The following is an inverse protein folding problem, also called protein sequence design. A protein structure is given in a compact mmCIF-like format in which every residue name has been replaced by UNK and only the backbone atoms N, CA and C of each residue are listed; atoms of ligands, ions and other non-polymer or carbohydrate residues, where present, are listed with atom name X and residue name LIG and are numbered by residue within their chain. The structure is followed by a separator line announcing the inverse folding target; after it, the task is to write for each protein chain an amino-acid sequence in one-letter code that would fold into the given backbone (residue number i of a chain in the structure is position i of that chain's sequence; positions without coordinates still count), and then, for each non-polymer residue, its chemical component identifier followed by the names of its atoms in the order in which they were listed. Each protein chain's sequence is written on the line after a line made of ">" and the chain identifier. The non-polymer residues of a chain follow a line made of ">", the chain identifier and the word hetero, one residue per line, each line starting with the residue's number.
data_IF_135370006782
#
_entry.id   IF_135370006782
#
_cell.length_a   1.000
_cell.length_b   1.000
_cell.length_c   1.000
_cell.angle_alpha   90.00
_cell.angle_beta   90.00
_cell.angle_gamma   90.00
#
_symmetry.space_group_name_H-M   'P 1'
#
loop_
_entity.id
_entity.type
_entity.pdbx_description
1 polymer ?
#
# COMPACT_ATOMS: atom_id res chain seq x y z
N UNK A 1 44.84 8.48 -17.39
CA UNK A 1 43.44 7.33 -17.44
C UNK A 1 44.37 6.43 -16.31
N UNK A 2 43.21 5.67 -15.80
CA UNK A 2 43.71 4.80 -14.90
C UNK A 2 44.62 3.75 -15.28
N UNK A 3 44.22 3.35 -16.37
CA UNK A 3 45.03 2.08 -16.84
C UNK A 3 46.22 2.17 -17.12
N UNK A 4 47.10 3.44 -17.77
CA UNK A 4 47.92 4.15 -17.97
C UNK A 4 48.99 3.82 -16.88
N UNK A 5 48.54 4.65 -15.49
CA UNK A 5 48.75 4.97 -14.40
C UNK A 5 49.22 3.64 -13.57
N UNK A 6 48.29 2.34 -13.76
CA UNK A 6 48.99 1.36 -13.47
C UNK A 6 49.95 0.25 -14.13
N UNK A 7 49.80 0.49 -16.02
CA UNK A 7 50.84 0.13 -16.47
C UNK A 7 52.19 0.59 -15.79
N UNK A 8 52.12 2.27 -16.34
CA UNK A 8 53.81 2.58 -15.75
C UNK A 8 54.57 2.38 -14.48
N UNK A 9 53.34 1.98 -13.30
CA UNK A 9 53.68 1.76 -12.30
C UNK A 9 54.44 0.04 -11.92
N UNK A 10 53.76 -0.63 -13.26
CA UNK A 10 54.63 -1.87 -13.11
C UNK A 10 54.48 -2.29 -14.21
N UNK A 11 55.34 -1.57 -14.99
CA UNK A 11 56.37 -1.42 -16.04
C UNK A 11 58.01 -1.70 -15.92
N UNK A 12 58.26 -2.87 -16.96
CA UNK A 12 59.45 -3.19 -17.11
C UNK A 12 60.43 -1.90 -17.45
N UNK A 13 61.95 -1.90 -17.32
CA UNK A 13 62.74 -0.78 -18.25
C UNK A 13 62.59 -0.70 -19.24
N UNK A 14 62.12 -1.53 -20.53
CA UNK A 14 61.91 -1.72 -21.73
C UNK A 14 60.65 -1.73 -22.46
N UNK A 15 59.40 -0.91 -21.69
CA UNK A 15 58.23 -0.93 -21.80
C UNK A 15 57.84 0.41 -21.96
N UNK A 16 57.55 0.85 -23.00
CA UNK A 16 56.97 3.26 -23.38
C UNK A 16 55.59 2.53 -23.72
N UNK A 17 55.03 3.00 -23.10
CA UNK A 17 53.63 3.25 -23.09
C UNK A 17 52.90 5.08 -23.68
N UNK A 18 51.79 4.83 -24.46
CA UNK A 18 51.20 6.31 -24.39
C UNK A 18 50.19 6.38 -24.66
N UNK A 19 48.87 7.34 -24.82
CA UNK A 19 47.70 6.85 -24.93
C UNK A 19 47.57 8.06 -25.83
N UNK A 20 46.67 7.07 -26.70
CA UNK A 20 46.11 7.97 -28.34
C UNK A 20 44.74 8.04 -27.81
N UNK A 21 43.90 9.48 -28.42
CA UNK A 21 42.63 9.52 -28.04
C UNK A 21 42.18 9.79 -29.85
N UNK A 22 41.35 8.26 -30.11
CA UNK A 22 41.11 8.21 -32.11
C UNK A 22 39.33 8.89 -31.35
N UNK A 23 38.97 10.17 -32.55
CA UNK A 23 37.81 10.61 -32.16
C UNK A 23 37.46 10.12 -33.36
N UNK A 24 36.30 9.04 -32.97
CA UNK A 24 34.76 8.52 -34.53
C UNK A 24 34.67 9.72 -34.87
N UNK A 25 34.14 9.87 -35.98
CA UNK A 25 33.41 10.61 -37.05
C UNK A 25 31.85 10.70 -36.00
N UNK A 26 31.09 11.32 -36.13
CA UNK A 26 29.72 11.98 -35.86
C UNK A 26 28.83 11.38 -37.06
N UNK A 27 29.87 11.31 -38.12
CA UNK A 27 29.31 10.58 -39.71
C UNK A 27 28.99 8.89 -39.69
N UNK A 28 27.47 8.80 -39.09
CA UNK A 28 27.17 6.85 -39.21
C UNK A 28 27.96 6.28 -40.54
N UNK A 29 28.68 5.04 -40.29
CA UNK A 29 28.63 3.67 -41.31
C UNK A 29 30.16 4.08 -42.05
N UNK A 30 30.02 3.72 -43.41
CA UNK A 30 31.53 3.36 -43.91
C UNK A 30 32.53 4.55 -43.95
N UNK A 31 31.79 5.93 -44.16
CA UNK A 31 32.89 7.30 -43.25
C UNK A 31 33.64 7.38 -42.18
N UNK A 32 32.92 7.02 -41.23
CA UNK A 32 33.02 6.77 -39.78
C UNK A 32 34.46 5.74 -39.38
N UNK A 33 34.29 4.70 -39.93
CA UNK A 33 35.27 3.59 -40.23
C UNK A 33 36.50 3.53 -40.84
N UNK A 34 36.42 4.60 -42.23
CA UNK A 34 37.40 5.10 -42.62
C UNK A 34 38.37 6.06 -42.22
N UNK A 35 37.52 6.93 -41.32
CA UNK A 35 38.56 8.05 -40.86
C UNK A 35 38.91 7.47 -39.16
N UNK A 36 38.59 6.51 -38.75
CA UNK A 36 38.86 5.77 -37.76
C UNK A 36 40.35 5.39 -38.01
N UNK A 37 40.48 4.61 -39.32
CA UNK A 37 41.22 3.60 -39.72
C UNK A 37 42.88 5.06 -40.25
N UNK A 38 42.11 5.57 -40.81
CA UNK A 38 42.95 6.95 -41.27
C UNK A 38 43.81 7.42 -39.83
N UNK A 39 42.97 8.01 -38.90
CA UNK A 39 43.76 8.36 -37.43
C UNK A 39 44.32 7.57 -37.16
N UNK A 40 44.18 6.47 -36.83
CA UNK A 40 44.81 5.03 -36.45
C UNK A 40 46.69 5.38 -36.97
N UNK A 41 45.84 5.19 -37.99
CA UNK A 41 47.22 4.85 -39.33
C UNK A 41 48.73 6.65 -38.81
N UNK A 42 47.62 7.64 -38.50
CA UNK A 42 48.58 8.68 -38.10
C UNK A 42 49.07 8.50 -36.54
N UNK A 43 48.73 7.71 -35.91
CA UNK A 43 49.01 7.71 -34.31
C UNK A 43 50.27 6.84 -34.38
N UNK A 44 49.91 5.38 -35.98
CA UNK A 44 50.73 4.35 -35.22
C UNK A 44 51.99 5.24 -36.21
N UNK A 45 52.20 5.99 -36.88
CA UNK A 45 53.23 6.64 -38.00
C UNK A 45 54.04 7.46 -36.96
N UNK A 46 53.44 7.98 -36.07
CA UNK A 46 54.17 8.89 -34.78
C UNK A 46 54.92 8.11 -33.65
N UNK A 47 54.17 7.41 -32.99
CA UNK A 47 54.40 5.77 -32.34
C UNK A 47 54.27 4.75 -32.91
N UNK A 48 55.01 3.90 -33.70
CA UNK A 48 54.71 2.27 -33.96
C UNK A 48 54.80 1.59 -32.98
N UNK A 49 53.49 1.59 -32.46
CA UNK A 49 52.95 0.24 -31.41
C UNK A 49 53.62 -0.94 -32.18
N UNK A 50 53.83 -1.82 -30.88
CA UNK A 50 53.23 -3.16 -31.14
C UNK A 50 52.33 -4.19 -31.04
N UNK A 51 51.37 -3.53 -29.73
CA UNK A 51 50.23 -3.75 -29.26
C UNK A 51 49.71 -2.83 -29.16
N UNK A 52 48.24 -3.13 -28.77
CA UNK A 52 47.08 -1.90 -28.80
C UNK A 52 46.21 -2.46 -27.54
N UNK A 53 46.20 -1.83 -26.35
CA UNK A 53 45.19 -1.85 -25.58
C UNK A 53 43.78 -1.39 -25.98
N UNK A 54 42.88 -1.59 -26.55
CA UNK A 54 41.10 -0.94 -26.69
C UNK A 54 40.38 -0.53 -25.44
N UNK A 55 40.59 0.75 -25.51
CA UNK A 55 39.44 1.47 -24.06
C UNK A 55 38.46 1.55 -24.98
N UNK A 56 37.04 1.24 -24.91
CA UNK A 56 35.56 1.83 -25.40
C UNK A 56 34.80 1.65 -24.57
N UNK A 57 33.65 2.60 -24.82
CA UNK A 57 32.44 2.77 -24.00
C UNK A 57 30.89 2.04 -24.08
N UNK A 58 30.79 0.89 -24.97
CA UNK A 58 30.35 -0.34 -25.44
C UNK A 58 29.29 -0.03 -26.39
N UNK A 59 29.23 0.87 -27.17
CA UNK A 59 28.12 0.75 -28.34
C UNK A 59 28.77 0.32 -29.75
N UNK A 60 30.01 0.37 -29.80
CA UNK A 60 30.80 0.40 -30.94
C UNK A 60 32.05 -0.81 -31.49
N UNK A 61 32.21 -1.26 -30.17
CA UNK A 61 33.26 -1.95 -29.78
C UNK A 61 33.28 -3.73 -31.35
N UNK A 62 32.07 -3.59 -31.57
CA UNK A 62 31.96 -5.21 -32.23
C UNK A 62 32.67 -4.72 -33.95
N UNK A 63 31.79 -3.61 -33.98
CA UNK A 63 32.31 -3.34 -35.57
C UNK A 63 33.80 -2.39 -35.71
N UNK A 64 34.45 -2.02 -34.65
CA UNK A 64 35.32 -1.35 -34.47
C UNK A 64 36.84 -1.98 -34.34
N UNK A 65 36.80 -3.49 -34.14
CA UNK A 65 37.87 -4.17 -33.56
C UNK A 65 38.44 -5.24 -34.24
N UNK A 66 37.54 -5.52 -35.42
CA UNK A 66 38.03 -5.84 -37.01
C UNK A 66 38.96 -4.69 -37.34
N UNK A 67 38.82 -3.68 -37.86
CA UNK A 67 39.15 -2.68 -38.32
C UNK A 67 40.72 -2.39 -37.57
N UNK A 68 40.53 -2.53 -36.31
CA UNK A 68 41.72 -1.94 -35.80
C UNK A 68 42.76 -3.24 -35.69
N UNK A 69 42.50 -4.41 -35.77
CA UNK A 69 43.20 -5.39 -35.74
C UNK A 69 43.80 -5.85 -37.22
N UNK A 70 43.09 -5.36 -38.41
CA UNK A 70 43.99 -5.39 -39.42
C UNK A 70 45.22 -4.58 -39.32
N UNK A 71 45.48 -3.99 -38.83
CA UNK A 71 46.47 -2.82 -38.67
C UNK A 71 47.70 -3.36 -37.70
N UNK A 72 47.25 -3.40 -36.46
CA UNK A 72 48.26 -3.95 -35.13
C UNK A 72 47.51 -4.82 -34.33
N UNK A 73 48.02 -5.94 -33.39
CA UNK A 73 47.62 -6.55 -33.13
C UNK A 73 46.92 -6.20 -31.42
N UNK A 74 45.58 -6.57 -31.11
CA UNK A 74 45.13 -6.07 -29.61
C UNK A 74 45.43 -7.15 -28.91
N UNK A 75 46.13 -6.63 -27.84
CA UNK A 75 46.03 -7.58 -26.69
C UNK A 75 45.17 -7.89 -25.81
N UNK A 76 44.23 -6.33 -25.64
CA UNK A 76 43.09 -6.68 -24.53
C UNK A 76 42.20 -5.49 -24.76
N UNK A 77 41.15 -5.69 -24.64
CA UNK A 77 40.22 -4.87 -24.64
C UNK A 77 39.31 -4.46 -23.53
N UNK A 78 39.07 -3.23 -23.29
CA UNK A 78 38.79 -2.76 -21.69
C UNK A 78 37.68 -2.00 -22.10
N UNK A 79 36.28 -2.67 -21.98
CA UNK A 79 35.08 -1.55 -22.21
C UNK A 79 34.65 -0.99 -20.44
N UNK A 80 34.39 0.04 -20.38
CA UNK A 80 34.17 1.36 -19.33
C UNK A 80 32.85 2.08 -20.02
N UNK A 81 31.89 1.05 -19.24
CA UNK A 81 30.70 1.91 -19.46
C UNK A 81 30.25 3.29 -18.38
N UNK A 82 30.24 4.47 -19.65
CA UNK A 82 30.25 5.62 -19.07
C UNK A 82 28.49 5.91 -19.44
N UNK A 83 28.44 5.80 -18.59
CA UNK A 83 26.43 6.10 -18.32
C UNK A 83 26.03 7.54 -18.82
N UNK A 84 25.68 7.65 -19.98
CA UNK A 84 25.22 8.68 -20.92
C UNK A 84 23.74 8.74 -20.50
N UNK A 85 22.95 9.83 -20.10
CA UNK A 85 21.65 9.87 -19.71
C UNK A 85 20.73 9.72 -20.51
N UNK A 86 20.97 9.01 -21.72
CA UNK A 86 19.47 8.66 -22.55
C UNK A 86 18.09 7.71 -22.25
N UNK A 87 18.23 7.48 -20.57
CA UNK A 87 17.37 6.98 -20.18
C UNK A 87 15.71 7.43 -19.87
N UNK A 88 16.07 9.00 -19.56
CA UNK A 88 15.48 9.74 -19.39
C UNK A 88 14.35 10.16 -20.66
N UNK A 89 14.95 9.97 -21.83
CA UNK A 89 14.18 10.75 -22.80
C UNK A 89 13.62 9.31 -23.30
N UNK A 90 14.19 8.38 -23.26
CA UNK A 90 13.28 6.96 -23.81
C UNK A 90 11.66 6.72 -22.51
N UNK A 91 12.25 6.95 -21.46
CA UNK A 91 11.38 7.10 -20.01
C UNK A 91 10.12 7.64 -20.61
N UNK A 92 10.17 9.24 -21.00
CA UNK A 92 9.26 10.02 -21.17
C UNK A 92 8.61 9.81 -22.74
N UNK A 93 9.52 9.27 -23.53
CA UNK A 93 8.82 8.99 -24.70
C UNK A 93 7.66 7.59 -24.39
N UNK A 94 8.13 6.80 -23.43
CA UNK A 94 7.10 5.50 -23.09
C UNK A 94 5.75 6.13 -22.61
N UNK A 95 6.22 7.28 -21.57
CA UNK A 95 4.84 7.53 -20.36
C UNK A 95 3.69 8.17 -21.60
N UNK A 96 4.51 9.35 -22.40
CA UNK A 96 3.80 9.98 -23.29
C UNK A 96 3.07 9.18 -24.50
N UNK A 97 3.59 8.08 -24.81
CA UNK A 97 2.64 7.15 -25.65
C UNK A 97 1.56 6.26 -25.20
N UNK A 98 2.10 6.04 -23.59
CA UNK A 98 1.16 5.24 -22.71
C UNK A 98 -0.01 6.28 -22.31
N UNK A 99 0.54 7.63 -22.18
CA UNK A 99 -1.15 8.52 -21.80
C UNK A 99 -1.69 8.64 -23.01
N UNK A 100 -1.06 8.55 -24.15
CA UNK A 100 -2.19 9.11 -25.60
C UNK A 100 -2.62 8.19 -25.62
N UNK A 101 -2.29 6.41 -25.65
CA UNK A 101 -3.25 5.67 -26.12
C UNK A 101 -4.21 5.09 -24.84
N UNK A 102 -4.19 5.87 -23.63
CA UNK A 102 -5.50 5.84 -22.83
C UNK A 102 -6.09 6.85 -23.03
N UNK A 103 -6.04 8.00 -23.86
CA UNK A 103 -7.05 9.27 -23.99
C UNK A 103 -7.10 8.81 -25.40
N UNK A 104 -6.61 7.98 -26.70
CA UNK A 104 -7.42 8.06 -27.70
C UNK A 104 -8.13 6.84 -27.61
N UNK A 105 -8.02 5.60 -27.15
CA UNK A 105 -8.71 4.79 -27.07
C UNK A 105 -10.12 4.77 -26.20
N UNK A 106 -11.47 4.51 -26.71
CA UNK A 106 -12.60 4.82 -26.31
C UNK A 106 -13.07 4.44 -25.01
N UNK A 107 -12.76 2.59 -24.96
CA UNK A 107 -12.45 1.64 -24.28
C UNK A 107 -11.72 2.21 -22.61
N UNK A 108 -10.44 3.15 -23.23
CA UNK A 108 -9.62 3.06 -22.00
C UNK A 108 -10.07 3.93 -21.09
N UNK A 109 -10.40 5.22 -21.97
CA UNK A 109 -10.32 6.95 -21.65
C UNK A 109 -11.52 6.89 -20.84
N UNK A 110 -12.33 5.84 -21.03
CA UNK A 110 -13.86 6.21 -20.48
C UNK A 110 -13.78 5.52 -18.56
N UNK A 111 -13.18 4.26 -18.64
CA UNK A 111 -12.59 3.49 -17.20
C UNK A 111 -11.66 4.83 -16.57
N UNK A 112 -10.69 5.09 -16.89
CA UNK A 112 -9.54 5.50 -16.45
C UNK A 112 -9.11 7.39 -16.57
N UNK A 113 -10.24 7.96 -17.23
CA UNK A 113 -10.70 9.36 -17.03
C UNK A 113 -11.85 9.69 -16.67
N UNK A 114 -12.74 8.85 -17.37
CA UNK A 114 -14.40 9.02 -16.82
C UNK A 114 -15.07 8.76 -15.91
N UNK A 115 -14.73 7.29 -14.89
CA UNK A 115 -14.82 7.11 -13.82
C UNK A 115 -13.86 7.69 -13.16
N UNK A 116 -12.74 8.35 -12.54
CA UNK A 116 -12.42 9.96 -12.17
C UNK A 116 -12.94 11.63 -12.63
N UNK A 117 -13.21 11.29 -13.74
CA UNK A 117 -13.86 12.57 -14.01
C UNK A 117 -15.37 12.82 -13.26
N UNK A 118 -15.92 11.82 -13.27
CA UNK A 118 -17.42 11.74 -12.66
C UNK A 118 -17.02 12.01 -11.15
N UNK A 119 -16.11 11.12 -10.82
CA UNK A 119 -15.91 11.23 -9.21
C UNK A 119 -15.44 12.84 -8.89
N UNK A 120 -14.92 13.08 -9.51
CA UNK A 120 -14.08 14.85 -9.43
C UNK A 120 -15.34 15.60 -9.52
N UNK A 121 -16.20 15.78 -10.41
CA UNK A 121 -17.59 15.70 -10.74
C UNK A 121 -18.38 16.22 -9.14
N UNK A 122 -18.37 14.86 -8.91
CA UNK A 122 -19.70 14.72 -7.66
C UNK A 122 -18.82 15.30 -6.82
N UNK A 123 -17.66 14.86 -6.35
CA UNK A 123 -17.06 15.66 -4.87
C UNK A 123 -17.05 17.18 -5.18
N UNK A 124 -16.85 17.76 -6.14
CA UNK A 124 -16.93 18.95 -6.45
C UNK A 124 -18.36 19.75 -6.38
N UNK A 125 -19.32 19.34 -6.36
CA UNK A 125 -20.86 19.52 -6.11
C UNK A 125 -21.02 19.22 -4.86
N UNK A 126 -21.00 17.94 -4.26
CA UNK A 126 -20.57 17.98 -2.52
C UNK A 126 -19.88 19.04 -1.80
N UNK A 127 -18.38 19.46 -2.21
CA UNK A 127 -18.08 20.56 -1.34
C UNK A 127 -18.77 22.04 -1.85
N UNK A 128 -19.66 22.67 -2.67
CA UNK A 128 -20.64 23.28 -2.99
C UNK A 128 -21.24 23.21 -1.73
N UNK A 129 -21.78 21.98 -1.98
CA UNK A 129 -23.14 22.14 -0.67
C UNK A 129 -22.82 21.78 0.90
N UNK A 130 -21.38 22.00 1.05
CA UNK A 130 -20.96 21.74 2.65
C UNK A 130 -20.73 19.94 2.89
N UNK A 131 -21.23 19.17 2.05
CA UNK A 131 -21.46 17.69 2.34
C UNK A 131 -20.19 17.04 2.23
N UNK A 132 -18.88 17.43 1.99
CA UNK A 132 -18.20 16.90 1.31
C UNK A 132 -17.69 16.00 3.10
N UNK A 133 -17.84 16.42 3.92
CA UNK A 133 -17.45 15.68 5.30
C UNK A 133 -18.09 14.23 5.27
N UNK A 134 -19.33 14.51 4.87
CA UNK A 134 -20.83 12.98 4.67
C UNK A 134 -20.24 11.97 3.82
N UNK A 135 -19.50 12.86 2.49
CA UNK A 135 -19.29 11.71 1.38
C UNK A 135 -17.53 11.25 1.66
N UNK A 136 -16.85 11.83 2.34
CA UNK A 136 -15.71 11.42 3.05
C UNK A 136 -15.57 10.42 3.93
N UNK A 137 -16.31 10.59 4.57
CA UNK A 137 -16.81 9.53 5.66
C UNK A 137 -17.52 8.24 4.90
N UNK A 138 -18.09 8.46 4.50
CA UNK A 138 -19.29 7.47 3.36
C UNK A 138 -17.82 6.40 2.41
N UNK A 139 -16.46 7.02 1.38
CA UNK A 139 -16.11 6.41 0.73
C UNK A 139 -15.03 5.80 1.29
N UNK A 140 -14.99 6.36 3.00
CA UNK A 140 -13.79 5.71 3.90
C UNK A 140 -14.47 4.36 4.51
N UNK A 141 -16.09 4.32 4.47
CA UNK A 141 -16.59 2.93 4.99
C UNK A 141 -16.53 2.55 4.16
N UNK A 142 -17.06 2.73 2.91
CA UNK A 142 -16.81 1.74 1.85
C UNK A 142 -15.91 1.28 1.29
N UNK A 143 -14.56 2.43 1.58
CA UNK A 143 -13.34 1.94 0.77
C UNK A 143 -13.16 0.75 1.79
N UNK A 144 -12.82 1.20 3.14
CA UNK A 144 -12.70 0.34 4.58
C UNK A 144 -13.21 -1.15 4.29
N UNK A 145 -14.39 -1.21 4.16
CA UNK A 145 -15.36 -2.41 4.14
C UNK A 145 -14.86 -3.39 2.88
N UNK A 146 -14.71 -2.41 1.55
CA UNK A 146 -13.82 -3.23 0.36
C UNK A 146 -12.30 -3.84 0.66
N UNK A 147 -11.70 -3.31 1.63
CA UNK A 147 -10.46 -3.54 1.40
C UNK A 147 -10.44 -4.76 2.77
N UNK A 148 -11.05 -4.42 3.90
CA UNK A 148 -11.64 -5.79 4.48
C UNK A 148 -11.77 -6.97 3.98
N UNK A 149 -13.01 -7.10 3.37
CA UNK A 149 -13.68 -8.23 2.65
C UNK A 149 -12.52 -8.48 1.53
N UNK A 150 -11.75 -7.61 0.63
CA UNK A 150 -10.94 -8.53 0.16
C UNK A 150 -9.58 -8.78 0.02
N UNK A 151 -8.59 -7.96 1.75
CA UNK A 151 -7.55 -8.33 2.48
C UNK A 151 -8.13 -9.06 3.05
N UNK A 152 -9.20 -9.56 3.65
CA UNK A 152 -9.16 -10.81 4.77
C UNK A 152 -9.78 -12.25 3.64
N UNK A 153 -9.76 -11.93 2.51
CA UNK A 153 -10.49 -13.06 1.56
C UNK A 153 -11.95 -13.94 2.61
N UNK A 154 -12.60 -12.53 3.00
CA UNK A 154 -13.67 -12.96 3.57
C UNK A 154 -14.50 -14.12 3.00
N UNK A 155 -14.79 -13.77 1.38
CA UNK A 155 -15.35 -14.60 0.40
C UNK A 155 -15.33 -16.04 0.66
N UNK A 156 -14.37 -16.64 1.46
CA UNK A 156 -13.90 -17.97 1.48
C UNK A 156 -14.45 -18.35 3.06
N UNK A 157 -13.45 -17.29 3.79
CA UNK A 157 -14.27 -17.85 5.26
C UNK A 157 -16.27 -18.00 5.19
N UNK A 158 -16.48 -16.80 4.68
CA UNK A 158 -17.91 -16.52 5.11
C UNK A 158 -18.75 -17.38 3.97
N UNK A 159 -17.83 -18.13 2.81
CA UNK A 159 -18.66 -19.44 2.42
C UNK A 159 -18.82 -20.97 3.75
N UNK A 160 -17.46 -20.98 4.14
CA UNK A 160 -16.89 -21.96 5.50
C UNK A 160 -18.31 -21.56 6.48
N UNK A 161 -18.17 -20.23 6.80
CA UNK A 161 -19.19 -20.04 7.57
C UNK A 161 -20.28 -20.21 7.89
N UNK A 162 -21.10 -19.86 6.81
CA UNK A 162 -22.01 -20.10 6.22
C UNK A 162 -22.42 -21.61 6.06
N UNK A 163 -21.51 -22.52 5.46
CA UNK A 163 -21.47 -24.08 5.92
C UNK A 163 -21.72 -24.59 7.14
N UNK A 164 -20.64 -23.89 8.15
CA UNK A 164 -20.82 -24.11 9.52
C UNK A 164 -21.90 -23.60 10.24
N UNK A 165 -22.56 -22.61 9.79
CA UNK A 165 -23.51 -22.07 10.63
C UNK A 165 -25.13 -22.95 10.16
N UNK A 166 -25.31 -23.82 8.52
CA UNK A 166 -26.04 -24.64 8.17
C UNK A 166 -25.85 -26.13 8.86
N UNK A 167 -24.75 -26.41 9.04
CA UNK A 167 -24.18 -27.84 9.73
C UNK A 167 -24.56 -27.75 11.28
N UNK A 168 -24.36 -26.06 11.86
CA UNK A 168 -24.55 -25.85 13.45
C UNK A 168 -26.20 -26.24 13.48
N UNK A 169 -26.81 -27.58 14.07
CA UNK A 169 -27.96 -27.63 14.21
C UNK A 169 -28.67 -26.88 15.92
N UNK A 170 -29.35 -26.10 15.84
CA UNK A 170 -29.71 -25.14 16.67
C UNK A 170 -29.12 -25.99 17.78
N UNK A 171 -28.48 -25.33 18.79
CA UNK A 171 -28.99 -26.12 20.60
C UNK A 171 -30.62 -25.73 20.77
N UNK A 172 -31.42 -25.57 21.49
CA UNK A 172 -32.64 -25.44 21.89
C UNK A 172 -32.68 -23.67 21.85
N UNK A 173 -33.99 -23.51 21.07
CA UNK A 173 -33.99 -22.06 21.25
C UNK A 173 -34.08 -21.12 22.48
N UNK A 174 -34.50 -21.99 23.56
CA UNK A 174 -34.66 -21.72 24.81
C UNK A 174 -33.53 -21.32 25.46
N UNK A 175 -32.48 -21.91 25.08
CA UNK A 175 -31.28 -21.65 25.82
C UNK A 175 -30.61 -19.83 25.51
N UNK A 176 -30.58 -19.73 24.00
CA UNK A 176 -30.24 -18.82 23.04
C UNK A 176 -30.71 -17.09 23.48
N UNK A 177 -32.09 -17.56 23.83
CA UNK A 177 -33.25 -16.56 24.04
C UNK A 177 -32.58 -15.61 25.34
N UNK A 178 -32.33 -16.66 26.18
CA UNK A 178 -32.47 -16.36 27.50
C UNK A 178 -30.49 -15.97 27.83
N UNK A 179 -30.04 -16.79 26.76
CA UNK A 179 -28.42 -16.18 27.18
C UNK A 179 -28.52 -14.48 26.67
N UNK A 180 -29.28 -14.34 25.24
CA UNK A 180 -29.20 -13.11 24.43
C UNK A 180 -30.14 -11.83 25.94
N UNK A 181 -31.00 -12.20 26.44
CA UNK A 181 -31.92 -11.30 27.45
C UNK A 181 -30.39 -11.20 28.76
N UNK A 182 -29.88 -12.13 29.12
CA UNK A 182 -28.80 -12.27 30.10
C UNK A 182 -27.81 -11.14 30.26
N UNK A 183 -27.19 -11.75 28.44
CA UNK A 183 -26.40 -10.66 28.23
C UNK A 183 -26.64 -9.02 28.25
N UNK A 184 -27.88 -9.25 27.43
CA UNK A 184 -28.49 -7.61 27.54
C UNK A 184 -28.62 -7.25 28.88
N UNK A 185 -29.04 -7.95 29.72
CA UNK A 185 -29.53 -6.87 31.20
C UNK A 185 -28.40 -6.66 31.72
N UNK A 186 -27.00 -7.60 31.78
CA UNK A 186 -25.55 -7.59 32.62
C UNK A 186 -25.02 -6.31 31.99
N UNK A 187 -25.51 -5.56 30.26
CA UNK A 187 -24.94 -4.63 29.83
C UNK A 187 -25.41 -3.58 30.28
N UNK A 188 -26.75 -3.68 30.63
CA UNK A 188 -27.84 -2.39 31.13
C UNK A 188 -27.30 -1.90 32.20
N UNK A 189 -27.32 -3.10 33.39
CA UNK A 189 -26.43 -2.50 34.53
C UNK A 189 -24.99 -2.10 34.57
N UNK A 190 -24.34 -2.76 33.68
CA UNK A 190 -22.86 -1.79 33.37
C UNK A 190 -23.31 -0.16 33.00
N UNK A 191 -23.94 -0.66 32.17
CA UNK A 191 -24.31 1.09 31.44
C UNK A 191 -25.18 2.20 32.44
N UNK A 192 -26.10 1.48 33.41
CA UNK A 192 -26.73 2.25 34.50
C UNK A 192 -25.66 2.62 35.11
N UNK A 193 -24.55 1.84 35.77
CA UNK A 193 -23.69 2.16 36.67
C UNK A 193 -22.67 3.55 36.28
N UNK A 194 -22.29 3.51 35.02
CA UNK A 194 -21.46 3.79 34.43
C UNK A 194 -22.07 5.31 34.18
N UNK A 195 -23.20 5.71 34.06
CA UNK A 195 -24.28 6.78 34.14
C UNK A 195 -24.33 7.46 35.38
N UNK A 196 -25.04 6.79 36.37
CA UNK A 196 -24.83 7.25 37.60
C UNK A 196 -23.73 7.55 38.41
N UNK A 197 -22.32 6.92 37.90
CA UNK A 197 -21.09 7.49 37.95
C UNK A 197 -20.46 8.45 37.78
N UNK A 198 -20.89 8.68 36.55
CA UNK A 198 -20.58 10.44 35.52
C UNK A 198 -21.59 11.22 36.15
N UNK A 199 -22.82 10.94 36.80
CA UNK A 199 -23.63 12.15 37.18
C UNK A 199 -22.86 12.77 38.73
N UNK A 200 -22.74 11.58 39.57
CA UNK A 200 -21.78 11.81 40.80
C UNK A 200 -20.46 12.92 40.25
N UNK A 201 -19.95 12.14 39.91
CA UNK A 201 -18.85 13.15 39.22
C UNK A 201 -19.03 14.53 38.81
N UNK A 202 -19.87 14.56 38.00
CA UNK A 202 -20.53 16.20 37.95
C UNK A 202 -20.74 17.15 38.66
N UNK A 203 -21.54 16.13 39.94
CA UNK A 203 -21.70 16.82 40.86
C UNK A 203 -20.88 17.40 41.78
N UNK A 204 -19.62 16.46 41.84
CA UNK A 204 -18.34 16.61 43.04
C UNK A 204 -17.59 17.73 42.78
N UNK A 205 -17.36 17.82 41.35
CA UNK A 205 -16.36 18.74 40.58
C UNK A 205 -17.16 20.79 40.88
N UNK A 206 -18.15 20.64 41.19
CA UNK A 206 -19.11 22.08 41.33
C UNK A 206 -18.58 22.62 42.63
N UNK A 207 -18.35 21.42 44.02
CA UNK A 207 -18.07 22.30 45.51
C UNK A 207 -17.23 21.40 45.90
N UNK A 208 -15.65 22.05 46.20
CA UNK A 208 -14.77 21.28 46.60
C UNK A 208 -14.51 21.29 48.26
N UNK A 209 -15.65 22.31 49.09
CA UNK A 209 -15.51 22.53 50.58
C UNK A 209 -16.55 21.94 51.22
N UNK A 210 -17.39 21.73 50.54
CA UNK A 210 -18.78 20.89 51.06
C UNK A 210 -19.36 19.56 50.91
N UNK A 211 -18.03 18.15 51.29
CA UNK A 211 -18.48 17.00 50.63
C UNK A 211 -18.71 16.38 51.54
N UNK A 212 -19.41 16.79 52.68
CA UNK A 212 -20.43 15.99 53.60
C UNK A 212 -21.79 16.55 53.58
N UNK A 213 -21.73 17.52 53.52
CA UNK A 213 -23.36 18.01 53.10
C UNK A 213 -23.91 17.75 51.80
N UNK A 214 -23.37 17.24 50.78
CA UNK A 214 -23.37 16.90 49.70
C UNK A 214 -23.59 15.91 49.26
N UNK A 215 -23.63 14.65 50.54
CA UNK A 215 -23.48 12.96 50.11
C UNK A 215 -25.23 12.52 49.92
N UNK A 216 -26.14 13.21 50.61
CA UNK A 216 -27.34 12.72 50.21
C UNK A 216 -28.01 13.33 48.97
N UNK A 217 -27.11 14.32 48.49
CA UNK A 217 -27.89 14.56 46.85
C UNK A 217 -26.85 13.81 45.71
N UNK A 218 -25.92 13.59 45.96
CA UNK A 218 -24.83 12.42 45.10
C UNK A 218 -26.02 11.40 45.10
N UNK A 219 -25.91 10.50 46.39
CA UNK A 219 -26.82 9.02 46.38
C UNK A 219 -28.00 9.72 45.81
N UNK A 220 -28.55 10.46 45.48
CA UNK A 220 -30.19 11.10 45.02
C UNK A 220 -29.92 10.94 43.82
N UNK A 221 -29.24 11.57 42.68
CA UNK A 221 -28.67 11.78 41.66
C UNK A 221 -28.21 10.26 41.10
N UNK A 222 -27.52 9.53 41.58
CA UNK A 222 -27.00 8.22 41.71
C UNK A 222 -27.89 7.37 41.11
N UNK A 223 -29.01 7.52 42.30
CA UNK A 223 -30.25 6.69 42.70
C UNK A 223 -31.24 6.57 41.25
N UNK A 224 -31.35 8.42 41.18
CA UNK A 224 -32.69 8.76 40.25
C UNK A 224 -31.88 8.30 39.13
N UNK A 225 -30.50 8.63 37.82
CA UNK A 225 -30.19 8.07 37.30
C UNK A 225 -29.77 6.33 37.11
N UNK A 226 -29.31 5.55 38.00
CA UNK A 226 -29.18 4.44 37.64
C UNK A 226 -30.60 3.42 38.17
N UNK A 227 -30.83 3.86 38.74
CA UNK A 227 -32.22 3.14 39.61
C UNK A 227 -33.36 2.68 38.03
N UNK A 228 -33.97 3.50 37.34
CA UNK A 228 -34.65 3.16 35.91
C UNK A 228 -33.98 1.90 35.17
N UNK A 229 -32.55 2.45 34.69
CA UNK A 229 -31.74 1.03 34.47
C UNK A 229 -31.77 -0.29 34.58
N UNK A 230 -31.00 0.15 35.96
CA UNK A 230 -31.23 -1.26 37.06
C UNK A 230 -32.42 -1.89 36.57
N UNK A 231 -33.43 -1.18 37.59
CA UNK A 231 -34.42 -1.92 37.26
C UNK A 231 -35.49 -2.57 36.05
N UNK A 232 -35.11 -2.26 35.08
CA UNK A 232 -35.28 -2.29 33.62
C UNK A 232 -34.61 -3.44 33.50
N UNK A 233 -32.97 -3.50 33.72
CA UNK A 233 -32.20 -4.40 33.33
C UNK A 233 -32.51 -6.03 34.10
N UNK A 234 -33.03 -5.83 35.71
CA UNK A 234 -33.23 -6.62 35.96
C UNK A 234 -34.90 -7.20 35.75
N UNK A 235 -35.45 -6.45 35.42
CA UNK A 235 -36.71 -6.63 34.16
C UNK A 235 -36.92 -8.06 33.47
N UNK A 236 -35.97 -7.16 32.53
CA UNK A 236 -35.49 -8.03 31.32
C UNK A 236 -34.73 -9.38 31.55
N UNK A 237 -33.66 -9.83 32.61
CA UNK A 237 -33.47 -10.97 33.12
C UNK A 237 -34.25 -11.83 33.65
N UNK A 238 -35.43 -11.20 34.66
CA UNK A 238 -36.44 -12.36 35.14
C UNK A 238 -37.44 -12.66 33.64
N UNK A 239 -37.80 -11.74 32.66
CA UNK A 239 -38.50 -12.13 31.72
C UNK A 239 -38.03 -13.09 30.50
N UNK A 240 -36.79 -13.17 30.53
CA UNK A 240 -35.67 -14.02 30.02
C UNK A 240 -35.67 -15.12 30.66
N UNK A 241 -35.76 -15.10 31.98
CA UNK A 241 -35.91 -16.45 32.82
C UNK A 241 -37.04 -17.06 32.80
N UNK A 242 -38.25 -16.33 32.96
CA UNK A 242 -39.74 -16.93 32.78
C UNK A 242 -40.00 -17.19 31.53
N UNK A 243 -39.65 -16.52 30.29
CA UNK A 243 -39.78 -17.68 28.78
C UNK A 243 -39.06 -18.79 29.04
N UNK A 244 -37.77 -18.72 29.20
CA UNK A 244 -37.20 -20.17 29.64
C UNK A 244 -37.70 -21.30 29.99
N UNK A 245 -38.67 -20.87 31.22
CA UNK A 245 -39.14 -21.70 32.64
C UNK A 245 -40.57 -22.57 31.72
N UNK A 246 -41.07 -20.97 31.14
CA UNK A 246 -42.49 -21.71 30.22
C UNK A 246 -42.42 -22.58 29.06
N UNK A 247 -41.13 -22.25 28.13
CA UNK A 247 -40.79 -22.96 27.20
C UNK A 247 -40.63 -24.46 27.46
N UNK A 248 -39.97 -24.61 28.77
CA UNK A 248 -39.38 -26.14 29.22
C UNK A 248 -40.89 -26.96 30.18
N UNK A 249 -41.69 -25.89 30.44
CA UNK A 249 -42.97 -26.37 30.57
C UNK A 249 -43.49 -27.08 29.70
N UNK A 250 -43.88 -26.31 28.74
CA UNK A 250 -44.50 -26.47 27.36
C UNK A 250 -43.98 -28.30 26.53
N UNK A 251 -42.67 -28.17 27.21
CA UNK A 251 -41.94 -29.19 25.90
C UNK A 251 -41.70 -30.31 27.04
N UNK A 252 -42.26 -30.32 28.04
CA UNK A 252 -42.04 -31.70 28.62
C UNK A 252 -43.83 -32.15 28.50
N UNK A 253 -44.73 -31.80 27.88
CA UNK A 253 -45.89 -32.17 28.32
C UNK A 253 -46.23 -33.09 26.90
N UNK A 254 -45.55 -32.90 25.55
CA UNK A 254 -45.24 -33.20 24.44
C UNK A 254 -44.89 -34.61 24.46
N UNK A 255 -43.78 -35.42 25.43
CA UNK A 255 -43.32 -35.91 25.26
C UNK A 255 -44.37 -37.63 26.16
N UNK A 256 -45.24 -37.81 26.42
CA UNK A 256 -46.30 -38.37 27.41
C UNK A 256 -47.35 -38.63 26.73
N UNK A 257 -47.58 -37.98 25.46
CA UNK A 257 -48.78 -38.88 24.41
C UNK A 257 -48.29 -40.07 23.69
#
# INVERSE_FOLDING_TARGET
>A
VRIYDNLKKSSKEYEEYEVATIAGSDLHGVEADRQLVAELTEVLNEFPATDVILVTDGYTDEMVLPLIESRVPVTSVRRIVIQHSKSIEESAALFSRYLKTIVTNPRYSRIVLGLPGILFIVLGVLWYLDWLAYAGQALAIIAGAFLVVRGFRLDKTAQNFIKWIKEYSPPPFTVQIAGFSALAGILLIFVGGYLGGTAVANVATASADTFFTQVPSLIGEFLLQSTYLIAIGICVILSGRAVRWFLRANSGLNSAD
#
